data_IF_765095566353
#
_entry.id   IF_765095566353
#
_cell.length_a   1.000
_cell.length_b   1.000
_cell.length_c   1.000
_cell.angle_alpha   90.00
_cell.angle_beta   90.00
_cell.angle_gamma   90.00
#
_symmetry.space_group_name_H-M   'P 1'
#
loop_
_entity.id
_entity.type
_entity.pdbx_description
1 polymer ?
#
# COMPACT_ATOMS: atom_id res chain seq x y z
N UNK A 1 -6.81 11.02 28.17
CA UNK A 1 -5.85 10.11 29.34
C UNK A 1 -5.93 8.64 28.47
N UNK A 2 -4.57 8.46 27.88
CA UNK A 2 -4.40 7.57 27.60
C UNK A 2 -3.86 6.54 28.30
N UNK A 3 -4.73 5.49 28.44
CA UNK A 3 -4.74 4.75 30.06
C UNK A 3 -3.25 3.55 29.46
N UNK A 4 -2.44 3.10 30.31
CA UNK A 4 -1.86 2.57 30.40
C UNK A 4 -1.83 1.11 29.61
N UNK A 5 -3.06 0.87 29.74
CA UNK A 5 -3.72 -0.53 28.73
C UNK A 5 -3.95 -0.21 27.06
N UNK A 6 -3.83 1.23 26.83
CA UNK A 6 -4.49 2.05 25.68
C UNK A 6 -2.77 1.94 25.17
N UNK A 7 -2.11 2.27 25.78
CA UNK A 7 -0.65 2.93 25.29
C UNK A 7 -0.21 0.85 24.75
N UNK A 8 -0.41 0.05 25.60
CA UNK A 8 0.32 -1.09 24.80
C UNK A 8 -0.54 -1.74 24.10
N UNK A 9 -1.78 -1.47 23.66
CA UNK A 9 -2.85 -1.62 22.89
C UNK A 9 -2.24 -1.37 21.46
N UNK A 10 -1.63 0.11 21.75
CA UNK A 10 -1.43 0.42 20.43
C UNK A 10 0.14 -0.33 19.75
N UNK A 11 1.02 0.05 20.70
CA UNK A 11 2.14 -0.61 20.62
C UNK A 11 2.19 -1.75 20.27
N UNK A 12 1.32 -2.58 20.45
CA UNK A 12 1.12 -4.31 19.96
C UNK A 12 0.44 -3.86 18.18
N UNK A 13 -0.41 -3.57 18.06
CA UNK A 13 -0.74 -2.98 16.54
C UNK A 13 -0.01 -2.27 15.95
N UNK A 14 0.79 -1.37 15.64
CA UNK A 14 2.25 -0.64 15.70
C UNK A 14 3.11 -2.06 15.05
N UNK A 15 3.30 -2.99 15.84
CA UNK A 15 4.21 -3.87 15.63
C UNK A 15 3.58 -5.29 14.68
N UNK A 16 2.32 -5.18 15.02
CA UNK A 16 1.80 -6.66 14.06
C UNK A 16 1.64 -5.33 12.81
N UNK A 17 1.06 -4.49 12.48
CA UNK A 17 1.22 -3.52 10.99
C UNK A 17 2.50 -3.57 10.58
N UNK A 18 3.45 -3.40 11.12
CA UNK A 18 5.37 -3.31 10.30
C UNK A 18 5.34 -4.24 10.53
N UNK A 19 4.85 -6.06 10.84
CA UNK A 19 5.54 -7.08 10.56
C UNK A 19 4.82 -7.55 9.53
N UNK A 20 3.41 -6.95 9.47
CA UNK A 20 2.72 -7.46 8.13
C UNK A 20 3.23 -6.89 7.11
N UNK A 21 3.52 -5.68 7.18
CA UNK A 21 4.05 -4.73 5.70
C UNK A 21 5.43 -5.57 4.98
N UNK A 22 6.12 -5.45 6.17
CA UNK A 22 7.50 -5.87 5.64
C UNK A 22 7.19 -7.45 5.32
N UNK A 23 6.14 -8.53 5.59
CA UNK A 23 6.20 -9.55 5.64
C UNK A 23 5.48 -9.48 4.11
N UNK A 24 4.20 -8.94 3.46
CA UNK A 24 4.11 -8.66 2.09
C UNK A 24 5.35 -7.53 1.08
N UNK A 25 6.20 -6.67 1.77
CA UNK A 25 6.86 -6.40 0.70
C UNK A 25 7.92 -7.32 0.68
N UNK A 26 8.21 -8.37 1.41
CA UNK A 26 9.47 -9.42 1.09
C UNK A 26 8.77 -10.59 -0.24
N UNK A 27 7.34 -10.62 0.05
CA UNK A 27 6.94 -11.46 -1.19
C UNK A 27 6.72 -11.40 -2.33
N UNK A 28 7.04 -9.96 -2.14
CA UNK A 28 6.81 -9.51 -3.94
C UNK A 28 5.93 -8.33 -3.77
N UNK A 29 5.86 -7.98 -2.61
CA UNK A 29 5.13 -6.23 -2.35
C UNK A 29 3.76 -6.66 -3.02
N UNK A 30 3.32 -5.28 -2.90
CA UNK A 30 1.75 -5.15 -3.31
C UNK A 30 2.12 -5.59 -5.03
N UNK A 31 2.28 -6.39 -5.33
CA UNK A 31 2.30 -6.61 -6.76
C UNK A 31 1.29 -6.92 -7.37
N UNK A 32 0.87 -5.32 -8.16
CA UNK A 32 0.25 -4.65 -9.07
C UNK A 32 -1.11 -4.31 -8.66
N UNK A 33 -1.46 -2.84 -8.76
CA UNK A 33 -2.70 -2.50 -9.13
C UNK A 33 -1.95 -1.01 -9.83
N UNK A 34 -2.05 -1.15 -11.33
CA UNK A 34 -1.68 0.19 -12.21
C UNK A 34 -2.79 0.97 -11.92
N UNK A 35 -2.99 2.60 -12.32
CA UNK A 35 -3.52 3.18 -12.12
C UNK A 35 -4.17 3.85 -10.71
N UNK A 36 -3.42 3.76 -9.55
CA UNK A 36 -4.45 4.59 -8.41
C UNK A 36 -4.81 5.68 -8.22
N UNK A 37 -5.72 5.75 -9.26
CA UNK A 37 -6.41 7.25 -9.24
C UNK A 37 -7.93 6.60 -9.57
N UNK A 38 -8.37 7.96 -9.76
CA UNK A 38 -10.07 8.35 -10.16
C UNK A 38 -9.80 7.97 -11.82
N UNK A 39 -10.10 6.58 -12.26
CA UNK A 39 -10.05 6.46 -14.00
C UNK A 39 -10.97 7.54 -14.69
N UNK A 40 -11.65 8.26 -14.35
CA UNK A 40 -13.09 8.97 -14.82
C UNK A 40 -11.58 10.11 -16.00
N UNK A 41 -10.21 10.52 -15.47
CA UNK A 41 -10.08 11.23 -16.23
C UNK A 41 -8.95 10.86 -17.17
N UNK A 42 -8.54 8.78 -17.77
CA UNK A 42 -7.70 8.72 -18.32
C UNK A 42 -7.83 7.55 -19.01
N UNK A 43 -9.13 7.46 -19.66
CA UNK A 43 -10.02 6.37 -20.29
C UNK A 43 -8.76 6.54 -21.30
N UNK A 44 -8.31 7.71 -22.15
CA UNK A 44 -7.31 7.32 -23.52
C UNK A 44 -5.91 6.80 -23.00
N UNK A 45 -5.57 6.49 -22.31
CA UNK A 45 -4.44 6.01 -21.49
C UNK A 45 -3.95 4.88 -20.73
N UNK A 46 -5.06 4.31 -20.40
CA UNK A 46 -5.76 3.09 -19.95
C UNK A 46 -5.57 1.84 -21.35
N UNK A 47 -6.06 2.45 -22.56
CA UNK A 47 -6.35 1.58 -23.66
C UNK A 47 -4.96 1.16 -24.33
N UNK A 48 -3.94 2.16 -24.31
CA UNK A 48 -2.44 2.24 -24.87
C UNK A 48 -1.54 2.57 -24.10
N UNK A 49 -1.51 1.32 -23.04
CA UNK A 49 -0.62 1.34 -22.17
C UNK A 49 0.98 1.05 -22.82
N UNK A 50 1.79 2.58 -22.81
CA UNK A 50 3.05 3.06 -23.62
C UNK A 50 4.14 2.03 -22.76
N UNK A 51 4.38 1.74 -23.77
CA UNK A 51 5.74 0.60 -22.95
C UNK A 51 7.36 1.41 -22.46
N UNK A 52 7.33 2.54 -23.06
CA UNK A 52 8.00 3.19 -22.50
C UNK A 52 8.63 3.64 -21.49
N UNK A 53 7.16 4.20 -20.31
CA UNK A 53 7.71 4.70 -19.37
C UNK A 53 7.75 3.62 -18.16
N UNK A 54 8.93 2.93 -18.23
CA UNK A 54 9.46 2.02 -16.95
C UNK A 54 10.87 3.23 -17.12
N UNK A 55 10.89 4.17 -15.75
CA UNK A 55 11.61 4.59 -15.21
C UNK A 55 11.98 4.76 -14.28
#
# INVERSE_FOLDING_TARGET
MLTLRGIITLIVLVILFALAVVWISKQGGWKGEGCGGNCASCHSRCENPDPSKKH
#
